data_IF_900892515413
#
_entry.id   IF_900892515413
#
_cell.length_a   1.000
_cell.length_b   1.000
_cell.length_c   1.000
_cell.angle_alpha   90.00
_cell.angle_beta   90.00
_cell.angle_gamma   90.00
#
_symmetry.space_group_name_H-M   'P 1'
#
loop_
_entity.id
_entity.type
_entity.pdbx_description
1 polymer ?
#
# COMPACT_ATOMS: atom_id res chain seq x y z
N UNK A 1 -22.95 8.70 -11.03
CA UNK A 1 -21.86 9.93 -11.12
C UNK A 1 -22.09 9.93 -9.71
N UNK A 2 -20.92 9.87 -9.27
CA UNK A 2 -20.30 10.25 -7.86
C UNK A 2 -20.32 11.36 -7.21
N UNK A 3 -21.37 11.02 -5.94
CA UNK A 3 -21.40 11.97 -5.03
C UNK A 3 -20.38 12.61 -4.56
N UNK A 4 -19.71 12.68 -4.79
CA UNK A 4 -18.07 13.73 -4.26
C UNK A 4 -18.36 15.35 -5.43
N UNK A 5 -18.89 14.68 -6.63
CA UNK A 5 -18.63 15.89 -7.58
C UNK A 5 -20.35 16.03 -7.09
N UNK A 6 -21.05 16.57 -6.74
CA UNK A 6 -22.07 17.11 -5.97
C UNK A 6 -21.96 17.74 -4.89
N UNK A 7 -21.00 17.62 -4.27
CA UNK A 7 -20.46 18.34 -2.73
C UNK A 7 -19.52 19.49 -3.58
N UNK A 8 -18.82 19.35 -4.13
CA UNK A 8 -17.53 20.20 -4.93
C UNK A 8 -17.98 21.43 -5.40
N UNK A 9 -19.19 20.88 -6.06
CA UNK A 9 -20.55 21.94 -7.01
C UNK A 9 -20.82 23.20 -6.03
N UNK A 10 -21.35 22.64 -5.16
CA UNK A 10 -21.46 23.70 -3.75
C UNK A 10 -20.64 24.83 -3.09
N UNK A 11 -19.30 24.82 -3.45
CA UNK A 11 -18.52 25.87 -3.53
C UNK A 11 -18.33 27.08 -4.45
N UNK A 12 -18.59 28.27 -3.67
CA UNK A 12 -17.92 29.40 -4.42
C UNK A 12 -17.15 30.36 -4.40
N UNK A 13 -16.31 29.54 -3.45
CA UNK A 13 -14.97 30.72 -2.97
C UNK A 13 -14.20 30.48 -3.31
N UNK A 14 -12.95 31.09 -3.37
CA UNK A 14 -11.49 31.02 -3.34
C UNK A 14 -10.91 30.02 -3.25
N UNK A 15 -9.58 29.42 -3.83
CA UNK A 15 -8.83 28.03 -3.52
C UNK A 15 -8.79 27.90 -2.39
N UNK A 16 -8.22 28.93 -1.65
CA UNK A 16 -7.23 29.09 -0.24
C UNK A 16 -8.40 28.60 0.75
N UNK A 17 -9.80 29.19 0.52
CA UNK A 17 -10.97 28.44 1.46
C UNK A 17 -11.62 27.35 0.98
N UNK A 18 -10.80 26.35 0.23
CA UNK A 18 -12.13 25.39 -0.05
C UNK A 18 -12.01 24.28 0.87
N UNK A 19 -10.82 24.11 1.89
CA UNK A 19 -10.53 22.80 2.34
C UNK A 19 -11.35 23.01 3.70
N UNK A 20 -11.12 23.98 4.50
CA UNK A 20 -12.15 24.46 5.54
C UNK A 20 -13.39 24.92 5.22
N UNK A 21 -14.11 24.91 3.62
CA UNK A 21 -15.53 24.34 3.65
C UNK A 21 -15.90 23.11 3.56
N UNK A 22 -14.55 22.65 3.07
CA UNK A 22 -14.96 20.92 2.54
C UNK A 22 -15.54 20.54 4.10
N UNK A 23 -14.14 20.70 4.80
CA UNK A 23 -14.19 20.06 6.37
C UNK A 23 -15.82 19.61 6.93
N UNK A 24 -16.09 21.63 6.92
CA UNK A 24 -17.24 21.75 7.78
C UNK A 24 -18.69 21.59 6.71
N UNK A 25 -18.74 21.38 5.99
CA UNK A 25 -19.40 21.10 4.66
C UNK A 25 -20.02 19.39 4.68
N UNK A 26 -19.31 18.78 5.14
CA UNK A 26 -18.62 17.15 4.92
C UNK A 26 -19.47 16.41 6.83
N UNK A 27 -19.07 17.51 7.72
CA UNK A 27 -19.49 17.57 9.16
C UNK A 27 -18.21 17.00 9.59
N UNK A 28 -17.15 16.79 8.80
CA UNK A 28 -15.81 16.44 9.46
C UNK A 28 -15.76 16.64 11.09
N UNK A 29 -15.43 15.65 11.82
CA UNK A 29 -15.01 15.80 12.82
C UNK A 29 -13.26 16.40 12.82
N UNK A 30 -13.09 17.52 13.69
CA UNK A 30 -11.72 18.46 13.38
C UNK A 30 -11.18 17.62 14.05
N UNK A 31 -11.38 16.22 15.19
CA UNK A 31 -10.63 15.23 15.93
C UNK A 31 -9.73 14.51 14.72
N UNK A 32 -10.21 14.59 13.19
CA UNK A 32 -9.57 13.56 12.37
C UNK A 32 -8.22 14.19 11.98
N UNK A 33 -8.08 15.49 12.18
CA UNK A 33 -6.76 16.22 12.00
C UNK A 33 -5.85 15.74 12.92
N UNK A 34 -6.56 15.42 13.78
CA UNK A 34 -5.58 14.66 15.13
C UNK A 34 -4.82 13.28 15.29
N UNK A 35 -5.41 12.24 14.30
CA UNK A 35 -5.57 11.41 13.97
C UNK A 35 -3.48 11.31 13.50
N UNK A 36 -3.67 10.70 14.66
CA UNK A 36 -2.05 10.42 14.20
C UNK A 36 -1.21 9.43 13.60
N UNK A 37 -0.13 10.25 12.50
CA UNK A 37 0.31 8.74 11.56
C UNK A 37 -0.15 7.50 12.14
N UNK A 38 -0.51 6.50 10.75
CA UNK A 38 -0.13 5.37 10.81
C UNK A 38 1.12 4.30 11.85
N UNK A 39 1.20 4.43 13.02
CA UNK A 39 2.28 3.31 13.36
C UNK A 39 2.20 2.45 13.19
N UNK A 40 2.49 0.80 12.96
CA UNK A 40 2.27 -0.39 12.93
C UNK A 40 2.36 -0.43 14.12
N UNK A 41 1.76 -1.64 14.68
CA UNK A 41 1.70 -2.33 15.80
C UNK A 41 3.56 -2.95 16.10
N UNK A 42 3.09 -2.83 17.65
CA UNK A 42 4.99 -3.01 17.85
C UNK A 42 4.76 -4.36 17.93
N UNK A 43 5.99 -5.20 18.13
CA UNK A 43 6.40 -6.78 18.14
C UNK A 43 5.19 -7.30 19.66
N UNK A 44 4.07 -8.62 19.37
CA UNK A 44 3.86 -8.96 20.46
C UNK A 44 4.12 -9.52 21.95
N UNK A 45 4.01 -9.90 23.10
CA UNK A 45 4.54 -10.42 24.03
C UNK A 45 5.69 -11.73 23.36
N UNK A 46 4.66 -12.79 22.54
CA UNK A 46 5.03 -13.89 21.95
C UNK A 46 6.56 -13.92 20.49
N UNK A 47 6.88 -12.40 20.54
CA UNK A 47 8.09 -11.88 19.61
C UNK A 47 7.16 -12.15 18.10
N UNK A 48 6.06 -11.62 18.03
CA UNK A 48 5.41 -11.88 16.44
C UNK A 48 5.12 -10.37 16.10
N UNK A 49 4.64 -10.37 15.05
CA UNK A 49 4.02 -9.31 14.40
C UNK A 49 2.97 -10.04 14.03
N UNK A 50 1.77 -9.69 14.33
CA UNK A 50 0.32 -9.15 13.92
C UNK A 50 0.44 -8.27 12.72
N UNK A 51 -0.84 -8.75 11.87
CA UNK A 51 -1.08 -7.85 10.61
C UNK A 51 -2.25 -6.68 11.46
N UNK A 52 -2.24 -5.32 11.42
CA UNK A 52 -3.21 -4.48 12.24
C UNK A 52 -4.30 -4.32 11.30
N UNK A 53 -4.48 -4.84 10.23
CA UNK A 53 -5.83 -4.93 8.81
C UNK A 53 -6.85 -5.39 9.72
N UNK A 54 -8.40 -4.44 9.77
CA UNK A 54 -9.35 -4.81 10.02
C UNK A 54 -9.43 -6.19 9.50
N UNK A 55 -10.21 -7.25 10.48
CA UNK A 55 -10.47 -8.63 10.17
C UNK A 55 -8.86 -9.34 9.64
N UNK A 56 -7.55 -8.82 9.87
CA UNK A 56 -6.98 -10.03 8.95
C UNK A 56 -6.23 -10.49 10.61
N UNK A 57 -5.56 -11.70 10.57
CA UNK A 57 -5.20 -11.89 11.83
C UNK A 57 -3.72 -13.32 11.36
N UNK A 58 -3.31 -12.50 10.49
CA UNK A 58 -2.16 -13.14 9.69
C UNK A 58 -0.69 -12.43 11.00
N UNK A 59 -0.27 -13.28 11.09
CA UNK A 59 1.14 -13.31 12.38
C UNK A 59 2.19 -13.79 11.65
N UNK A 60 3.50 -12.85 12.02
CA UNK A 60 4.88 -12.86 11.18
C UNK A 60 6.04 -13.31 12.44
N UNK A 61 7.37 -13.72 12.04
CA UNK A 61 8.19 -13.35 12.71
C UNK A 61 9.05 -12.33 12.79
N UNK A 62 8.96 -11.16 11.98
CA UNK A 62 9.63 -10.20 11.68
C UNK A 62 8.42 -8.89 10.98
N UNK A 63 8.81 -8.04 11.57
CA UNK A 63 8.45 -6.52 11.09
C UNK A 63 8.09 -6.81 9.56
N UNK A 64 8.95 -6.95 9.12
CA UNK A 64 9.85 -6.94 7.65
C UNK A 64 8.49 -7.45 7.07
N UNK A 65 8.43 -8.90 7.30
CA UNK A 65 7.80 -10.50 6.47
C UNK A 65 6.27 -9.59 7.12
N UNK A 66 5.57 -8.82 8.03
CA UNK A 66 4.35 -8.90 8.19
C UNK A 66 4.14 -7.23 7.10
N UNK A 67 4.62 -6.19 7.32
CA UNK A 67 4.90 -5.21 6.42
C UNK A 67 4.88 -5.69 5.08
N UNK A 68 5.59 -6.73 4.23
CA UNK A 68 5.63 -7.21 2.86
C UNK A 68 4.15 -7.55 2.66
N UNK A 69 3.78 -8.53 3.89
CA UNK A 69 2.18 -8.97 3.50
C UNK A 69 1.08 -8.07 3.61
N UNK A 70 1.16 -7.00 4.44
CA UNK A 70 0.39 -6.11 4.34
C UNK A 70 0.71 -4.87 2.87
N UNK A 71 1.76 -4.54 2.06
CA UNK A 71 1.60 -4.11 1.06
C UNK A 71 1.01 -4.30 -0.25
N UNK A 72 1.11 -5.82 0.12
CA UNK A 72 0.54 -7.05 -1.14
C UNK A 72 -0.97 -7.44 -1.17
N UNK A 73 -1.12 -7.31 0.14
CA UNK A 73 -2.79 -8.13 0.61
C UNK A 73 -3.65 -6.83 0.61
N UNK A 74 -3.28 -6.01 1.19
CA UNK A 74 -4.20 -5.02 1.97
C UNK A 74 -3.85 -3.71 0.66
N UNK A 75 -2.91 -3.18 0.43
CA UNK A 75 -2.85 -2.22 -0.13
C UNK A 75 -2.54 -2.56 -2.18
N UNK A 76 -2.39 -3.29 -1.99
CA UNK A 76 -1.97 -3.93 -3.41
C UNK A 76 -0.41 -3.39 -3.96
N UNK A 77 0.14 -2.69 -3.23
CA UNK A 77 1.96 -2.61 -3.55
C UNK A 77 2.58 -3.33 -3.41
N UNK A 78 2.82 -3.95 -4.72
CA UNK A 78 3.66 -5.25 -5.21
C UNK A 78 4.03 -4.72 -6.52
N UNK A 79 5.65 -5.76 -7.12
CA UNK A 79 6.24 -5.36 -7.85
C UNK A 79 5.97 -6.39 -9.04
N UNK A 80 5.45 -5.66 -10.07
CA UNK A 80 5.55 -7.01 -11.36
C UNK A 80 7.03 -7.21 -11.88
N UNK A 81 7.26 -8.10 -12.59
CA UNK A 81 8.24 -8.43 -13.22
C UNK A 81 7.48 -8.03 -14.54
N UNK A 82 8.20 -7.12 -15.33
CA UNK A 82 8.41 -7.12 -16.51
C UNK A 82 7.91 -8.50 -17.50
N UNK A 83 9.33 -9.08 -17.21
CA UNK A 83 9.82 -9.87 -18.31
C UNK A 83 8.62 -11.28 -18.15
N UNK A 84 8.19 -11.85 -17.29
CA UNK A 84 7.38 -12.81 -16.98
C UNK A 84 6.23 -12.72 -16.23
N UNK A 85 5.76 -11.51 -15.81
CA UNK A 85 4.52 -10.87 -15.08
C UNK A 85 4.06 -11.51 -13.72
N UNK A 86 5.34 -12.44 -13.21
CA UNK A 86 4.86 -12.40 -11.97
C UNK A 86 5.26 -11.74 -10.83
N UNK A 87 4.37 -11.56 -9.98
CA UNK A 87 3.76 -10.43 -9.03
C UNK A 87 5.15 -10.89 -7.60
N UNK A 88 5.77 -9.65 -7.19
CA UNK A 88 6.73 -9.89 -5.93
C UNK A 88 6.43 -9.07 -5.03
N UNK A 89 7.06 -9.12 -3.66
CA UNK A 89 6.70 -8.64 -2.87
C UNK A 89 6.87 -7.05 -2.55
N UNK A 90 8.46 -6.71 -2.94
CA UNK A 90 9.11 -5.46 -2.99
C UNK A 90 10.12 -5.38 -4.05
N UNK A 91 10.78 -4.67 -4.01
CA UNK A 91 12.14 -4.29 -5.25
C UNK A 91 12.76 -5.10 -5.03
N UNK A 92 13.67 -5.67 -3.93
CA UNK A 92 14.94 -6.43 -3.41
C UNK A 92 14.06 -7.75 -4.22
N UNK A 93 13.03 -8.10 -4.10
CA UNK A 93 12.38 -9.65 -4.34
C UNK A 93 11.99 -9.99 -5.95
N UNK A 94 12.08 -8.60 -6.46
CA UNK A 94 11.99 -8.21 -7.87
C UNK A 94 13.31 -8.85 -8.71
N UNK A 95 13.68 -7.80 -7.52
CA UNK A 95 15.95 -7.50 -8.29
C UNK A 95 16.07 -9.11 -8.56
N UNK A 96 16.17 -9.62 -6.95
CA UNK A 96 16.78 -11.22 -7.14
C UNK A 96 15.95 -12.24 -8.38
N UNK A 97 14.77 -11.95 -8.23
CA UNK A 97 13.73 -12.74 -8.88
C UNK A 97 14.32 -12.81 -10.82
N UNK A 98 14.74 -11.43 -11.19
CA UNK A 98 14.80 -11.11 -12.54
C UNK A 98 16.28 -11.90 -12.65
N UNK A 99 17.08 -11.81 -11.74
CA UNK A 99 18.68 -12.91 -11.93
C UNK A 99 18.23 -13.94 -11.93
N UNK A 100 17.81 -14.67 -11.19
CA UNK A 100 17.55 -16.38 -10.85
C UNK A 100 16.39 -17.32 -10.95
N UNK A 101 15.70 -16.31 -11.20
CA UNK A 101 14.43 -17.08 -11.22
C UNK A 101 13.74 -16.84 -12.82
N UNK A 102 13.38 -15.34 -13.45
CA UNK A 102 12.92 -15.14 -14.24
C UNK A 102 13.45 -16.09 -15.32
N UNK A 103 12.34 -17.05 -15.88
CA UNK A 103 12.74 -17.97 -16.89
C UNK A 103 12.93 -17.18 -18.12
N UNK A 104 12.39 -16.05 -18.60
CA UNK A 104 12.14 -15.28 -19.81
C UNK A 104 13.64 -14.74 -20.25
N UNK A 105 14.23 -14.22 -19.07
CA UNK A 105 15.50 -13.75 -18.86
C UNK A 105 16.45 -14.80 -19.42
N UNK A 106 16.32 -16.09 -19.14
CA UNK A 106 17.35 -16.61 -19.25
C UNK A 106 17.02 -17.79 -20.56
N UNK A 107 15.98 -17.69 -21.72
CA UNK A 107 15.71 -18.31 -22.63
C UNK A 107 16.75 -17.17 -24.19
N UNK A 108 16.96 -16.21 -23.61
CA UNK A 108 18.03 -14.48 -24.59
C UNK A 108 19.75 -15.47 -24.71
N UNK A 109 19.63 -16.07 -23.51
CA UNK A 109 21.44 -16.33 -23.21
C UNK A 109 21.50 -18.07 -23.51
N UNK A 110 20.69 -18.63 -24.33
CA UNK A 110 21.08 -19.93 -25.04
C UNK A 110 20.76 -20.47 -26.65
N UNK A 111 20.50 -18.74 -26.91
CA UNK A 111 20.77 -18.94 -27.77
C UNK A 111 22.40 -18.03 -29.01
N UNK A 112 23.41 -18.13 -27.84
CA UNK A 112 24.59 -17.76 -28.51
C UNK A 112 25.95 -18.47 -27.96
N UNK A 113 25.44 -20.01 -28.04
CA UNK A 113 26.70 -20.76 -28.32
C UNK A 113 26.16 -21.78 -29.31
#
# INVERSE_FOLDING_TARGET
MNEWYSVVKLYTGPPQGFEAWLWDTLEIPQCILSIASYEPSAAQPNGYFTCDYHGCHKEYKSKQARNNHFDVAHLGAHQRCPDCGNILMNQNSLARHQRTHCLARRSDMHLLT
#
